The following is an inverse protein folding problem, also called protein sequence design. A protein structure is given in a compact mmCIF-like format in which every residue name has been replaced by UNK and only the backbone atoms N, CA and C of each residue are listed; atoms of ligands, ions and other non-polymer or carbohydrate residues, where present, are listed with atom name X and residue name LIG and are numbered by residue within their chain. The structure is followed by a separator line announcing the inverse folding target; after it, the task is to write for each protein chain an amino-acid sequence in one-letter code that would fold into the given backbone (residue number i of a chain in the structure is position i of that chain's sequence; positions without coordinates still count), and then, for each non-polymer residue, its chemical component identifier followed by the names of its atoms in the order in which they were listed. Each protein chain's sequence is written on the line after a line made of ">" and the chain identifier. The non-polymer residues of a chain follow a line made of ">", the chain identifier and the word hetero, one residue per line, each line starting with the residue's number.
data_IF_007848675108
#
_entry.id   IF_007848675108
#
_cell.length_a   1.000
_cell.length_b   1.000
_cell.length_c   1.000
_cell.angle_alpha   90.00
_cell.angle_beta   90.00
_cell.angle_gamma   90.00
#
_symmetry.space_group_name_H-M   'P 1'
#
loop_
_entity.id
_entity.type
_entity.pdbx_description
1 polymer ?
#
# COMPACT_ATOMS: atom_id res chain seq x y z
N UNK A 1 -11.48 19.34 -15.27
CA UNK A 1 -10.57 17.83 -14.45
C UNK A 1 -8.97 17.73 -15.63
N UNK A 2 -9.03 18.52 -16.57
CA UNK A 2 -7.85 18.45 -17.43
C UNK A 2 -6.40 19.14 -16.36
N UNK A 3 -6.67 20.00 -15.74
CA UNK A 3 -5.37 20.96 -15.35
C UNK A 3 -5.30 20.10 -14.27
N UNK A 4 -6.07 19.36 -13.54
CA UNK A 4 -5.33 18.85 -12.24
C UNK A 4 -4.80 17.21 -12.44
N UNK A 5 -4.59 16.49 -13.75
CA UNK A 5 -4.36 15.84 -13.65
C UNK A 5 -2.50 15.82 -14.33
N UNK A 6 -2.33 17.32 -14.96
CA UNK A 6 -1.40 18.08 -15.62
C UNK A 6 -0.67 18.13 -14.11
N UNK A 7 -1.07 18.76 -13.17
CA UNK A 7 -0.24 19.23 -11.63
C UNK A 7 -0.07 17.71 -11.05
N UNK A 8 -0.71 16.69 -11.16
CA UNK A 8 -0.07 15.54 -11.13
C UNK A 8 0.79 14.74 -11.47
N UNK A 9 0.95 14.88 -12.79
CA UNK A 9 1.93 14.70 -14.04
C UNK A 9 3.30 15.30 -13.32
N UNK A 10 3.44 16.81 -13.32
CA UNK A 10 4.60 17.38 -13.09
C UNK A 10 5.00 17.43 -11.42
N UNK A 11 4.13 17.08 -10.66
CA UNK A 11 4.60 16.79 -9.41
C UNK A 11 5.18 15.43 -8.57
N UNK A 12 4.99 14.67 -9.76
CA UNK A 12 5.65 13.26 -9.51
C UNK A 12 6.89 13.12 -10.38
N UNK A 13 7.15 13.80 -11.60
CA UNK A 13 8.29 14.28 -11.95
C UNK A 13 9.22 15.08 -11.43
N UNK A 14 8.59 16.35 -10.22
CA UNK A 14 9.76 16.58 -9.61
C UNK A 14 10.01 16.04 -8.51
N UNK A 15 9.21 14.96 -8.20
CA UNK A 15 9.38 14.31 -6.54
C UNK A 15 10.64 13.20 -7.02
N UNK A 16 10.43 12.32 -8.44
CA UNK A 16 11.86 11.77 -8.80
C UNK A 16 12.56 12.19 -8.94
N UNK A 17 12.92 13.61 -9.58
CA UNK A 17 14.06 13.98 -9.64
C UNK A 17 14.70 14.76 -8.00
N UNK A 18 13.82 14.77 -7.27
CA UNK A 18 14.77 15.18 -5.84
C UNK A 18 15.03 13.89 -5.36
N UNK A 19 14.10 13.18 -5.24
CA UNK A 19 14.57 11.56 -4.83
C UNK A 19 15.99 11.15 -5.14
N UNK A 20 16.08 11.17 -6.17
CA UNK A 20 17.04 10.34 -7.43
C UNK A 20 18.23 11.16 -6.30
N UNK A 21 18.35 12.61 -6.33
CA UNK A 21 19.60 13.16 -5.32
C UNK A 21 20.07 12.95 -3.91
N UNK A 22 19.11 12.16 -3.63
CA UNK A 22 18.99 11.64 -2.05
C UNK A 22 20.12 10.28 -1.60
N UNK A 23 21.38 10.71 -0.90
CA UNK A 23 22.68 9.27 -0.74
C UNK A 23 22.25 8.94 0.67
N UNK A 24 21.37 9.14 1.09
CA UNK A 24 20.99 9.23 3.17
C UNK A 24 20.07 7.75 2.91
N UNK A 25 19.58 7.12 1.52
CA UNK A 25 18.19 6.34 1.60
C UNK A 25 19.18 5.30 0.13
N UNK A 26 18.48 3.87 0.49
CA UNK A 26 18.67 3.09 -0.90
C UNK A 26 17.87 3.15 -1.68
N UNK A 27 18.55 2.45 -3.15
CA UNK A 27 17.15 3.01 -4.48
C UNK A 27 15.99 2.20 -4.42
N UNK A 28 16.50 1.17 -2.75
CA UNK A 28 14.65 0.24 -2.73
C UNK A 28 13.94 1.64 -2.27
N UNK A 29 14.03 2.23 -0.83
CA UNK A 29 13.23 3.06 -0.66
C UNK A 29 13.17 4.30 -1.42
N UNK A 30 14.13 4.36 -2.27
CA UNK A 30 13.72 5.70 -3.53
C UNK A 30 12.50 5.42 -4.07
N UNK A 31 12.67 3.44 -4.68
CA UNK A 31 11.67 3.55 -5.19
C UNK A 31 10.26 3.18 -4.11
N UNK A 32 10.42 2.93 -3.59
CA UNK A 32 8.93 2.27 -2.54
C UNK A 32 8.43 3.83 -2.69
N UNK A 33 9.07 4.55 -2.10
CA UNK A 33 8.57 5.89 -2.06
C UNK A 33 7.59 6.32 -3.04
N UNK A 34 8.46 6.83 -3.98
CA UNK A 34 7.82 6.89 -5.31
C UNK A 34 6.36 6.34 -5.89
N UNK A 35 6.81 5.24 -5.51
CA UNK A 35 5.56 4.19 -5.77
C UNK A 35 4.28 4.66 -4.90
N UNK A 36 4.62 4.63 -3.54
CA UNK A 36 3.97 5.14 -2.69
C UNK A 36 3.23 6.20 -2.86
N UNK A 37 3.31 7.47 -3.13
CA UNK A 37 3.07 8.83 -3.71
C UNK A 37 2.68 9.16 -4.84
N UNK A 38 3.25 7.90 -6.21
CA UNK A 38 2.37 7.81 -7.08
C UNK A 38 1.00 7.13 -7.15
N UNK A 39 0.99 5.73 -5.91
CA UNK A 39 -0.62 6.63 -5.57
C UNK A 39 -0.97 6.94 -5.01
N UNK A 40 -0.92 7.94 -4.16
CA UNK A 40 -1.13 9.14 -3.65
C UNK A 40 -1.84 9.94 -4.30
N UNK A 41 -0.97 10.47 -5.35
CA UNK A 41 -1.60 11.20 -6.35
C UNK A 41 -2.60 10.68 -7.57
N UNK A 42 -2.88 9.53 -7.96
CA UNK A 42 -3.61 8.90 -8.94
C UNK A 42 -5.04 9.11 -8.77
N UNK A 43 -5.19 9.51 -6.95
CA UNK A 43 -6.70 9.07 -6.25
C UNK A 43 -7.05 7.96 -6.28
N UNK A 44 -6.46 6.95 -6.66
CA UNK A 44 -6.95 5.63 -7.03
C UNK A 44 -7.06 4.93 -5.41
N UNK A 45 -7.82 5.68 -4.79
CA UNK A 45 -8.22 5.22 -3.61
C UNK A 45 -9.17 3.28 -3.52
N UNK A 46 -8.72 2.63 -3.10
CA UNK A 46 -9.59 1.48 -3.53
C UNK A 46 -11.14 2.13 -2.51
N UNK A 47 -11.82 1.96 -3.15
CA UNK A 47 -13.21 2.37 -2.61
C UNK A 47 -13.89 1.22 -2.11
N UNK A 48 -14.48 1.21 -1.11
CA UNK A 48 -14.84 0.09 0.22
C UNK A 48 -16.24 0.46 -0.38
N UNK A 49 -16.87 -0.37 -1.10
CA UNK A 49 -18.39 -0.33 -0.60
C UNK A 49 -18.86 -0.83 0.96
N UNK A 50 -19.36 -0.39 1.44
CA UNK A 50 -19.59 -0.83 2.52
C UNK A 50 -21.02 -1.66 2.57
N UNK A 51 -21.99 -1.97 1.65
CA UNK A 51 -22.59 -2.95 1.49
C UNK A 51 -22.46 -4.42 0.91
N UNK A 52 -20.47 -4.04 0.59
CA UNK A 52 -20.08 -5.71 0.02
C UNK A 52 -19.73 -6.01 1.61
N UNK A 53 -19.55 -5.86 2.73
CA UNK A 53 -18.68 -6.20 3.54
C UNK A 53 -19.16 -6.91 4.24
N UNK A 54 -18.90 -8.21 4.41
CA UNK A 54 -19.10 -9.64 5.08
C UNK A 54 -18.52 -9.91 6.22
N UNK A 55 -18.99 -10.24 7.43
CA UNK A 55 -18.37 -11.07 8.66
C UNK A 55 -17.48 -12.10 8.25
N UNK A 56 -15.91 -12.18 8.47
CA UNK A 56 -15.19 -13.26 7.96
C UNK A 56 -15.90 -14.47 9.01
N UNK A 57 -15.75 -15.58 8.04
CA UNK A 57 -16.35 -16.93 8.66
C UNK A 57 -14.70 -17.65 9.56
N UNK A 58 -15.33 -18.66 10.25
CA UNK A 58 -14.38 -19.28 11.02
C UNK A 58 -13.57 -20.19 10.32
N UNK A 59 -13.22 -20.31 9.02
CA UNK A 59 -12.32 -20.50 8.04
C UNK A 59 -11.39 -19.76 7.93
N UNK A 60 -11.60 -18.66 7.82
CA UNK A 60 -10.77 -16.99 7.54
C UNK A 60 -10.46 -16.98 9.13
N UNK A 61 -11.49 -16.51 10.07
CA UNK A 61 -11.01 -16.03 10.94
C UNK A 61 -10.58 -17.44 12.46
N UNK A 62 -10.01 -18.27 12.29
CA UNK A 62 -10.07 -19.45 12.92
C UNK A 62 -10.04 -19.15 14.83
N UNK A 63 -10.73 -19.33 15.34
CA UNK A 63 -10.85 -19.04 16.72
C UNK A 63 -9.73 -19.50 17.16
N UNK A 64 -8.97 -19.09 18.32
CA UNK A 64 -7.44 -19.80 18.52
C UNK A 64 -7.66 -21.19 19.11
N UNK A 65 -8.78 -21.37 19.99
CA UNK A 65 -9.20 -22.73 21.27
C UNK A 65 -9.71 -23.96 20.17
N UNK A 66 -9.39 -23.43 18.63
CA UNK A 66 -9.84 -24.84 17.50
C UNK A 66 -8.52 -24.90 17.11
N UNK A 67 -6.97 -24.18 17.26
CA UNK A 67 -6.14 -24.56 16.99
C UNK A 67 -5.45 -25.76 17.15
N UNK A 68 -5.10 -26.53 16.38
CA UNK A 68 -3.69 -27.78 17.12
C UNK A 68 -2.72 -27.62 17.52
N UNK A 69 -2.70 -28.34 18.83
CA UNK A 69 -1.88 -27.88 20.08
C UNK A 69 -0.54 -28.05 19.66
N UNK A 70 0.59 -26.98 19.74
CA UNK A 70 1.71 -27.47 19.49
C UNK A 70 2.38 -28.67 19.52
N UNK A 71 3.22 -29.11 18.89
CA UNK A 71 3.86 -30.68 18.67
C UNK A 71 4.43 -30.81 19.77
N UNK A 72 4.61 -32.31 20.46
CA UNK A 72 5.22 -32.61 21.64
C UNK A 72 6.94 -32.54 21.30
N UNK A 73 8.20 -31.75 21.31
CA UNK A 73 8.99 -31.73 20.86
C UNK A 73 9.75 -33.12 21.60
N UNK A 74 10.50 -33.63 20.43
CA UNK A 74 11.17 -35.22 20.81
C UNK A 74 12.47 -34.32 21.71
#
# INVERSE_FOLDING_TARGET
>A
MAATATATDTNLSNLKTAVAGLDQISENEKSGFINLVSRYLSGEAQHVEWSKIQTPTDEVVVPYDTLAPTPAGN
#
